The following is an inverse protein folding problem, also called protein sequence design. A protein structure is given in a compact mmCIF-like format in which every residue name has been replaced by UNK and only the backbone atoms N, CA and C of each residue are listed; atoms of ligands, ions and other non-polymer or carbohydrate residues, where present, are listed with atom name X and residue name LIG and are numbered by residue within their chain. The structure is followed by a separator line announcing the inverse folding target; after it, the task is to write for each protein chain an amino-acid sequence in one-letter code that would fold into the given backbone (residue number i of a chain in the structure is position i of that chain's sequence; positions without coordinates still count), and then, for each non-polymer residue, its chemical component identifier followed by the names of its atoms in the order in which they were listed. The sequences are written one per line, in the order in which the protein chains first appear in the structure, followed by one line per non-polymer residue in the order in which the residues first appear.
data_IF_495367830229
#
_entry.id   IF_495367830229
#
_cell.length_a   1.000
_cell.length_b   1.000
_cell.length_c   1.000
_cell.angle_alpha   90.00
_cell.angle_beta   90.00
_cell.angle_gamma   90.00
#
_symmetry.space_group_name_H-M   'P 1'
#
loop_
_entity.id
_entity.type
_entity.pdbx_description
1 polymer ?
#
# COMPACT_ATOMS: atom_id res chain seq x y z
N UNK A 1 -12.60 37.10 -0.52
CA UNK A 1 -13.17 35.97 -1.15
C UNK A 1 -12.36 36.26 -2.66
N UNK A 2 -11.22 36.87 -3.08
CA UNK A 2 -10.74 36.86 -4.17
C UNK A 2 -9.06 36.71 -3.41
N UNK A 3 -8.50 37.06 -2.78
CA UNK A 3 -7.47 36.10 -2.00
C UNK A 3 -7.70 34.71 -1.06
N UNK A 4 -9.23 34.34 -0.89
CA UNK A 4 -8.55 33.09 -0.82
C UNK A 4 -8.66 31.92 -2.15
N UNK A 5 -9.69 32.56 -3.27
CA UNK A 5 -9.62 31.62 -3.89
C UNK A 5 -8.13 31.64 -5.13
N UNK A 6 -7.27 32.36 -4.56
CA UNK A 6 -6.09 32.29 -5.24
C UNK A 6 -5.45 31.20 -4.28
N UNK A 7 -5.27 31.24 -2.81
CA UNK A 7 -4.28 30.36 -1.80
C UNK A 7 -4.98 29.13 -2.18
N UNK A 8 -6.19 28.69 -2.10
CA UNK A 8 -6.86 27.56 -2.80
C UNK A 8 -6.19 27.19 -4.11
N UNK A 9 -5.98 27.84 -5.60
CA UNK A 9 -5.11 27.24 -6.62
C UNK A 9 -3.72 27.32 -6.23
N UNK A 10 -3.03 27.68 -5.71
CA UNK A 10 -2.04 27.91 -5.60
C UNK A 10 -1.42 26.54 -4.72
N UNK A 11 -2.03 26.58 -3.55
CA UNK A 11 -2.04 24.84 -2.49
C UNK A 11 -2.55 23.68 -3.53
N UNK A 12 -3.10 23.63 -3.99
CA UNK A 12 -4.01 22.66 -5.39
C UNK A 12 -3.06 21.90 -5.99
N UNK A 13 -2.11 23.37 -6.38
CA UNK A 13 -0.63 23.31 -7.53
C UNK A 13 0.56 22.46 -6.80
N UNK A 14 0.57 23.05 -5.87
CA UNK A 14 1.89 22.17 -4.40
C UNK A 14 1.41 21.01 -4.73
N UNK A 15 -0.10 20.79 -4.20
CA UNK A 15 -0.13 19.17 -3.48
C UNK A 15 -0.37 18.18 -5.08
N UNK A 16 -0.46 19.05 -6.11
CA UNK A 16 -0.71 17.67 -7.53
C UNK A 16 0.53 16.82 -7.38
N UNK A 17 0.15 15.59 -7.97
CA UNK A 17 1.69 14.64 -8.72
C UNK A 17 2.78 15.18 -9.08
N UNK A 18 3.72 15.17 -8.79
CA UNK A 18 5.26 15.43 -9.66
C UNK A 18 5.99 14.09 -9.51
N UNK A 19 5.86 13.61 -10.90
CA UNK A 19 6.95 12.30 -10.67
C UNK A 19 8.51 12.63 -10.83
N UNK A 20 8.62 13.61 -10.94
CA UNK A 20 10.28 13.99 -11.13
C UNK A 20 10.82 14.39 -9.66
N UNK A 21 9.91 15.13 -8.88
CA UNK A 21 10.43 15.40 -7.65
C UNK A 21 9.85 13.86 -6.45
N UNK A 22 8.97 13.24 -6.55
CA UNK A 22 9.05 11.95 -6.04
C UNK A 22 10.09 11.41 -6.03
N UNK A 23 10.58 10.82 -7.33
CA UNK A 23 11.76 9.75 -7.93
C UNK A 23 12.81 10.35 -7.24
N UNK A 24 12.73 11.91 -7.28
CA UNK A 24 13.98 12.31 -7.11
C UNK A 24 14.39 12.19 -5.46
N UNK A 25 12.95 12.42 -4.40
CA UNK A 25 13.13 12.04 -3.06
C UNK A 25 13.23 10.33 -3.01
N UNK A 26 13.03 9.64 -3.60
CA UNK A 26 12.86 8.48 -3.26
C UNK A 26 14.28 7.69 -3.57
N UNK A 27 14.97 8.24 -4.53
CA UNK A 27 15.98 7.73 -5.44
C UNK A 27 17.12 8.28 -4.60
N UNK A 28 16.94 9.56 -3.95
CA UNK A 28 18.39 10.02 -3.24
C UNK A 28 18.43 9.63 -1.61
N UNK A 29 17.30 9.73 -0.67
CA UNK A 29 17.25 9.53 0.26
C UNK A 29 16.94 8.34 0.71
N UNK A 30 15.43 7.54 -0.18
CA UNK A 30 15.34 6.07 0.06
C UNK A 30 13.54 6.41 0.53
N UNK A 31 13.02 5.53 0.62
CA UNK A 31 11.42 5.18 1.08
C UNK A 31 11.46 3.84 1.81
N UNK A 32 10.12 3.32 1.46
CA UNK A 32 9.22 2.12 2.15
C UNK A 32 8.77 1.16 1.75
N UNK A 33 7.97 0.45 1.99
CA UNK A 33 7.28 -1.20 1.21
C UNK A 33 5.89 -0.03 0.54
N UNK A 34 5.24 1.04 0.88
CA UNK A 34 4.46 1.72 0.54
C UNK A 34 4.37 3.17 -0.27
N UNK A 35 5.89 3.20 -1.05
CA UNK A 35 6.22 4.21 -1.22
C UNK A 35 5.76 4.51 -2.80
N UNK A 36 5.83 3.56 -3.33
CA UNK A 36 5.76 3.08 -4.98
C UNK A 36 4.40 3.33 -5.51
N UNK A 37 3.37 3.32 -4.37
CA UNK A 37 1.49 3.29 -4.87
C UNK A 37 1.76 4.65 -4.99
N UNK A 38 2.56 6.10 -4.68
CA UNK A 38 2.10 7.48 -4.90
C UNK A 38 2.21 7.45 -6.86
N UNK A 39 3.21 6.22 -7.51
CA UNK A 39 2.76 6.46 -8.93
C UNK A 39 1.51 5.80 -9.48
N UNK A 40 0.56 5.27 -8.65
CA UNK A 40 -0.60 4.90 -9.12
C UNK A 40 -1.50 5.65 -9.81
N UNK A 41 -1.08 7.49 -9.08
CA UNK A 41 -1.98 8.85 -9.32
C UNK A 41 -3.33 8.46 -8.68
N UNK A 42 -3.56 7.74 -7.82
CA UNK A 42 -4.69 8.05 -7.46
C UNK A 42 -4.90 8.76 -5.67
N UNK A 43 -3.62 9.28 -5.71
CA UNK A 43 -3.24 10.20 -4.25
C UNK A 43 -2.72 11.36 -4.41
N UNK A 44 -2.38 12.31 -3.50
CA UNK A 44 -1.93 13.49 -3.91
C UNK A 44 -0.90 13.23 -3.03
N UNK A 45 0.22 14.12 -3.31
CA UNK A 45 1.68 14.05 -2.99
C UNK A 45 1.88 15.71 -2.15
N UNK A 46 2.21 15.56 -0.78
CA UNK A 46 2.94 16.46 -0.42
C UNK A 46 4.84 16.62 -0.41
N UNK A 47 5.46 17.07 -1.04
CA UNK A 47 6.66 17.21 -1.02
C UNK A 47 7.01 18.17 0.20
N UNK A 48 7.81 17.91 0.74
CA UNK A 48 8.39 19.36 2.31
C UNK A 48 9.98 18.93 1.42
N UNK A 49 10.37 20.85 1.09
CA UNK A 49 11.60 21.26 0.62
C UNK A 49 12.16 22.02 1.72
N UNK A 50 13.54 21.38 1.57
CA UNK A 50 14.41 22.14 2.66
C UNK A 50 15.83 22.56 1.87
N UNK A 51 16.28 23.76 2.05
CA UNK A 51 17.10 24.70 1.48
C UNK A 51 16.50 24.53 0.00
N UNK A 52 15.63 24.40 -0.49
CA UNK A 52 15.21 24.70 -2.21
C UNK A 52 15.50 23.25 -2.44
N UNK A 53 15.44 22.03 -1.83
CA UNK A 53 15.42 20.62 -1.72
C UNK A 53 14.49 20.24 -1.58
N UNK A 54 13.54 19.26 -2.24
CA UNK A 54 12.94 18.31 -1.84
C UNK A 54 13.45 17.03 -1.39
N UNK A 55 13.04 16.86 -0.02
CA UNK A 55 13.50 15.76 0.76
C UNK A 55 12.97 15.17 1.76
N UNK A 56 11.29 15.16 1.75
CA UNK A 56 10.45 13.97 2.26
C UNK A 56 9.18 14.54 1.38
N UNK A 57 8.27 13.08 1.45
CA UNK A 57 7.41 13.14 0.62
C UNK A 57 6.03 12.26 1.55
N UNK A 58 5.12 13.10 1.16
CA UNK A 58 3.67 12.55 1.90
C UNK A 58 2.72 12.24 1.09
N UNK A 59 1.94 10.91 0.88
CA UNK A 59 1.43 10.39 -0.11
C UNK A 59 -0.09 10.51 0.53
N UNK A 60 -1.15 10.92 -0.01
CA UNK A 60 -2.70 11.67 1.15
C UNK A 60 -3.94 11.14 -0.28
N UNK A 61 -5.04 11.16 0.61
CA UNK A 61 -6.03 11.36 -0.03
C UNK A 61 -7.18 11.73 0.72
N UNK A 62 -8.07 12.61 0.59
CA UNK A 62 -9.01 13.51 1.11
C UNK A 62 -10.02 13.14 0.87
N UNK A 63 -10.94 13.09 2.04
CA UNK A 63 -12.55 12.76 1.83
C UNK A 63 -13.45 13.69 3.17
N UNK A 64 -14.33 14.40 2.73
CA UNK A 64 -14.76 15.90 3.49
C UNK A 64 -13.62 16.50 4.06
N UNK A 65 -13.95 16.66 5.42
CA UNK A 65 -13.04 17.42 6.01
C UNK A 65 -11.75 16.88 6.52
N UNK A 66 -11.08 15.47 5.96
CA UNK A 66 -10.02 14.45 6.48
C UNK A 66 -9.22 14.56 5.47
N UNK A 67 -7.79 14.25 6.11
CA UNK A 67 -7.16 14.16 5.20
C UNK A 67 -6.07 13.24 5.53
N UNK A 68 -6.25 11.70 4.90
CA UNK A 68 -5.81 10.59 5.11
C UNK A 68 -4.37 10.84 4.53
N UNK A 69 -3.50 10.78 5.41
CA UNK A 69 -1.38 10.22 4.86
C UNK A 69 -1.83 8.82 5.04
N UNK A 70 -1.33 8.02 3.74
CA UNK A 70 -0.95 6.76 3.70
C UNK A 70 0.33 6.25 4.04
N UNK A 71 0.49 5.37 5.12
CA UNK A 71 2.10 4.74 5.58
C UNK A 71 2.85 6.03 6.13
N UNK A 72 4.31 6.08 6.06
CA UNK A 72 4.80 6.27 6.90
C UNK A 72 5.78 7.51 5.86
N UNK A 73 6.34 8.56 5.91
CA UNK A 73 6.55 9.96 5.23
C UNK A 73 7.92 8.87 4.62
N UNK A 74 7.96 9.32 2.89
CA UNK A 74 9.21 8.83 2.55
C UNK A 74 10.31 10.23 2.37
N UNK A 75 11.18 9.45 2.50
CA UNK A 75 12.55 10.70 2.13
C UNK A 75 13.86 10.56 2.99
N UNK A 76 14.39 11.71 3.48
CA UNK A 76 15.17 11.79 4.13
C UNK A 76 14.58 11.89 5.84
N UNK A 77 15.18 11.08 6.71
CA UNK A 77 14.40 10.86 8.01
C UNK A 77 14.71 12.32 8.95
N UNK A 78 15.36 12.80 8.70
CA UNK A 78 16.01 13.52 10.03
C UNK A 78 15.11 14.78 10.22
N UNK A 79 14.60 14.96 8.44
CA UNK A 79 13.39 16.10 8.22
C UNK A 79 12.21 15.21 8.31
N UNK A 80 11.52 14.51 8.74
CA UNK A 80 10.41 14.13 8.90
C UNK A 80 9.54 15.04 10.24
N UNK A 81 10.00 15.00 11.46
CA UNK A 81 9.29 15.91 12.03
C UNK A 81 8.88 17.31 11.66
N UNK A 82 9.75 18.26 10.71
CA UNK A 82 9.20 19.37 10.26
C UNK A 82 8.46 18.96 9.01
N UNK A 83 8.56 18.16 8.15
CA UNK A 83 7.76 17.79 7.23
C UNK A 83 6.12 17.56 7.43
N UNK A 84 6.34 16.67 8.82
CA UNK A 84 4.91 16.84 9.08
C UNK A 84 4.12 17.65 9.69
N UNK A 85 5.25 18.38 10.41
CA UNK A 85 4.25 19.77 10.75
C UNK A 85 3.92 20.76 10.06
N UNK A 86 4.87 21.05 8.85
CA UNK A 86 4.96 21.80 7.87
C UNK A 86 3.31 21.32 7.03
N UNK A 87 3.05 19.77 6.96
CA UNK A 87 1.96 19.30 6.62
C UNK A 87 0.60 19.58 7.12
N UNK A 88 0.54 19.36 9.10
CA UNK A 88 -0.39 19.67 9.74
C UNK A 88 -0.42 21.24 9.38
N UNK A 89 0.36 22.31 9.37
CA UNK A 89 0.11 23.83 9.37
C UNK A 89 -0.92 23.67 8.02
N UNK A 90 0.15 23.55 6.86
CA UNK A 90 -0.69 23.33 5.57
C UNK A 90 -2.39 23.10 5.54
N UNK A 91 -2.74 21.23 6.31
CA UNK A 91 -4.00 21.08 6.19
C UNK A 91 -4.75 22.06 6.81
N UNK A 92 -4.08 22.52 7.88
CA UNK A 92 -4.98 23.47 9.31
C UNK A 92 -5.57 24.26 8.24
N UNK A 93 -4.76 25.41 7.65
CA UNK A 93 -4.93 26.58 7.04
C UNK A 93 -6.16 26.31 5.86
N UNK A 94 -6.30 25.12 5.49
CA UNK A 94 -7.03 24.30 4.51
C UNK A 94 -8.95 24.00 5.65
N UNK A 95 -8.46 23.63 6.47
CA UNK A 95 -9.29 23.55 7.60
C UNK A 95 -10.17 21.97 7.11
N UNK A 96 -8.84 21.36 7.28
CA UNK A 96 -8.74 19.93 6.81
C UNK A 96 -7.98 19.46 8.54
N UNK A 97 -8.12 17.85 8.77
CA UNK A 97 -7.76 17.69 9.98
C UNK A 97 -6.87 16.56 9.38
N UNK A 98 -5.75 16.07 9.76
CA UNK A 98 -4.77 15.13 8.65
C UNK A 98 -5.09 13.79 9.85
N UNK A 99 -5.04 12.80 9.67
CA UNK A 99 -5.04 11.26 9.90
C UNK A 99 -3.68 10.48 9.19
N UNK A 100 -2.98 10.03 9.89
CA UNK A 100 -2.12 9.32 9.16
C UNK A 100 -1.89 7.88 9.62
N UNK A 101 -2.02 6.94 8.48
CA UNK A 101 -3.00 5.54 8.47
C UNK A 101 -1.74 4.13 8.17
N UNK A 102 -1.67 3.52 9.13
CA UNK A 102 -0.87 2.45 8.70
C UNK A 102 0.73 2.72 8.74
N UNK A 103 0.94 3.74 10.11
CA UNK A 103 2.12 4.38 10.29
C UNK A 103 2.73 3.19 11.20
N UNK A 104 4.24 3.83 11.62
CA UNK A 104 5.09 3.09 12.43
C UNK A 104 5.28 3.60 13.74
N UNK A 105 5.61 2.63 14.74
CA UNK A 105 5.84 3.47 15.85
C UNK A 105 6.85 4.45 16.21
N UNK A 106 7.90 4.66 14.91
CA UNK A 106 8.84 5.96 15.15
C UNK A 106 8.19 7.35 14.98
N UNK A 107 6.62 6.95 14.08
CA UNK A 107 5.91 8.13 13.49
C UNK A 107 4.66 8.29 14.66
N UNK A 108 4.48 7.79 15.34
CA UNK A 108 3.57 7.62 16.41
C UNK A 108 4.21 8.55 17.56
N UNK A 109 5.67 8.34 17.88
CA UNK A 109 6.81 9.30 18.57
C UNK A 109 6.24 10.35 18.27
N UNK A 110 6.69 10.50 16.92
CA UNK A 110 6.56 12.33 16.54
C UNK A 110 5.56 12.68 16.62
N UNK A 111 4.18 12.30 16.17
CA UNK A 111 3.12 12.50 16.17
C UNK A 111 2.34 12.98 17.59
N UNK A 112 2.56 12.15 18.16
CA UNK A 112 2.49 12.20 19.86
C UNK A 112 2.62 13.53 20.37
N UNK A 113 4.05 14.26 19.97
CA UNK A 113 4.55 15.62 20.18
C UNK A 113 3.64 16.81 19.79
N UNK A 114 2.78 16.49 18.61
CA UNK A 114 1.51 17.32 18.13
C UNK A 114 0.94 16.71 18.84
N UNK A 115 0.08 16.62 19.72
CA UNK A 115 -0.99 16.28 19.97
C UNK A 115 -1.97 15.33 19.67
N UNK A 116 -1.42 14.16 18.80
CA UNK A 116 -2.24 13.09 18.26
C UNK A 116 -2.46 12.26 19.20
N UNK A 117 -3.34 11.87 19.14
CA UNK A 117 -4.12 10.28 19.63
C UNK A 117 -3.43 8.96 19.22
N UNK A 118 -3.45 7.92 18.65
CA UNK A 118 -3.75 6.67 18.38
C UNK A 118 -4.60 5.25 18.64
N UNK A 119 -4.61 4.72 17.91
CA UNK A 119 -5.09 2.98 18.10
C UNK A 119 -4.29 2.56 17.09
N UNK A 120 -3.82 1.17 17.66
CA UNK A 120 -3.65 0.41 16.68
C UNK A 120 -4.45 -0.47 15.63
N UNK A 121 -4.05 -0.83 14.33
CA UNK A 121 -4.67 -0.38 13.39
C UNK A 121 -4.90 -1.88 12.66
N UNK A 122 -3.20 -2.64 12.84
CA UNK A 122 -3.49 -4.22 12.56
C UNK A 122 -2.14 -4.34 13.20
N UNK A 123 -1.41 -5.59 11.99
CA UNK A 123 0.15 -5.99 12.44
C UNK A 123 0.19 -6.47 10.67
N UNK A 124 1.93 -5.74 10.54
CA UNK A 124 2.33 -5.93 9.01
C UNK A 124 3.08 -7.23 9.45
N UNK A 125 3.06 -8.19 8.63
CA UNK A 125 3.71 -9.65 8.26
C UNK A 125 5.28 -9.16 7.84
N UNK A 126 6.14 -9.80 8.50
CA UNK A 126 7.24 -10.49 7.47
C UNK A 126 8.06 -11.20 8.10
N UNK A 127 8.92 -11.62 6.48
CA UNK A 127 10.17 -12.89 6.37
C UNK A 127 10.93 -12.29 6.79
N UNK A 128 11.97 -12.91 7.04
CA UNK A 128 13.09 -13.15 7.63
C UNK A 128 13.97 -13.87 6.62
N UNK A 129 14.14 -13.65 5.19
CA UNK A 129 14.96 -14.44 4.21
C UNK A 129 15.86 -15.40 4.65
N UNK A 130 16.96 -14.59 5.42
CA UNK A 130 17.61 -15.54 5.74
C UNK A 130 17.73 -16.60 6.58
N UNK A 131 16.46 -16.60 7.56
CA UNK A 131 16.54 -17.65 8.15
C UNK A 131 15.03 -18.58 7.76
N UNK A 132 14.08 -18.11 6.94
CA UNK A 132 13.21 -18.54 6.47
C UNK A 132 13.78 -19.88 6.02
N UNK A 133 12.76 -21.23 6.50
CA UNK A 133 12.81 -22.27 5.19
C UNK A 133 11.74 -22.97 5.41
N UNK A 134 11.45 -23.56 4.69
CA UNK A 134 10.33 -24.71 3.87
C UNK A 134 10.35 -25.71 4.78
N UNK A 135 11.54 -26.42 5.90
CA UNK A 135 11.57 -27.74 6.20
C UNK A 135 10.81 -27.55 7.45
N UNK A 136 10.59 -29.35 8.37
CA UNK A 136 9.77 -29.13 9.48
C UNK A 136 8.26 -29.39 9.05
N UNK A 137 8.00 -29.50 10.01
CA UNK A 137 6.56 -30.37 10.23
C UNK A 137 5.36 -29.07 9.51
N UNK A 138 5.73 -28.09 9.73
CA UNK A 138 4.60 -26.56 10.21
C UNK A 138 4.71 -26.49 8.34
N UNK A 139 5.84 -26.88 7.27
CA UNK A 139 5.76 -26.43 6.07
C UNK A 139 5.47 -27.58 5.45
N UNK A 140 5.09 -28.80 5.89
CA UNK A 140 4.86 -29.98 5.22
C UNK A 140 3.71 -30.01 3.98
N UNK A 141 2.56 -29.43 4.40
CA UNK A 141 1.62 -29.44 3.41
C UNK A 141 1.79 -28.22 1.98
N UNK A 142 2.73 -27.23 2.30
CA UNK A 142 3.08 -26.11 2.12
C UNK A 142 4.15 -26.89 0.79
N UNK A 143 4.96 -27.53 0.96
CA UNK A 143 6.00 -28.33 0.19
C UNK A 143 5.26 -29.17 -0.50
N UNK A 144 4.11 -30.15 -0.23
CA UNK A 144 3.48 -31.44 -1.22
C UNK A 144 2.81 -30.45 -2.04
N UNK A 145 2.27 -29.09 -1.69
CA UNK A 145 1.47 -28.20 -2.84
C UNK A 145 2.65 -27.92 -3.69
N UNK A 146 4.07 -27.23 -3.65
CA UNK A 146 4.67 -26.71 -4.40
C UNK A 146 5.18 -28.12 -5.39
N UNK A 147 6.03 -29.26 -4.86
CA UNK A 147 6.35 -29.96 -5.72
C UNK A 147 5.58 -31.02 -6.79
N UNK A 148 4.00 -31.07 -6.30
CA UNK A 148 3.01 -31.22 -6.86
C UNK A 148 2.83 -29.96 -7.97
N UNK A 149 2.50 -29.11 -7.96
CA UNK A 149 2.29 -27.90 -9.38
C UNK A 149 4.09 -28.04 -9.83
N UNK A 150 4.95 -28.06 -9.60
CA UNK A 150 6.36 -28.11 -10.48
C UNK A 150 6.12 -29.50 -11.68
N UNK A 151 5.88 -30.66 -10.67
CA UNK A 151 5.18 -31.80 -10.87
C UNK A 151 4.91 -31.84 -12.60
N UNK A 152 3.25 -30.68 -12.03
CA UNK A 152 2.57 -30.74 -12.81
C UNK A 152 2.99 -29.86 -14.47
N UNK A 153 4.41 -29.36 -13.81
CA UNK A 153 5.17 -28.53 -15.52
C UNK A 153 4.71 -27.16 -14.86
N UNK A 154 4.21 -26.71 -13.65
CA UNK A 154 4.73 -24.91 -14.16
C UNK A 154 5.57 -24.51 -13.39
N UNK A 155 6.15 -23.43 -13.70
CA UNK A 155 7.28 -23.05 -13.79
C UNK A 155 7.15 -21.30 -13.15
N UNK A 156 8.19 -20.88 -12.33
CA UNK A 156 8.44 -19.24 -12.07
C UNK A 156 9.12 -18.74 -12.82
N UNK A 157 9.21 -17.51 -13.14
CA UNK A 157 10.02 -16.62 -13.66
C UNK A 157 9.76 -15.33 -13.12
N UNK A 158 10.82 -14.06 -13.78
CA UNK A 158 10.58 -13.13 -13.30
C UNK A 158 11.05 -11.98 -14.37
N UNK A 159 9.92 -11.47 -14.62
CA UNK A 159 9.82 -10.70 -16.33
C UNK A 159 10.48 -9.39 -15.90
N UNK A 160 11.33 -8.60 -16.74
CA UNK A 160 11.88 -7.40 -16.97
C UNK A 160 10.91 -6.40 -17.72
N UNK A 161 10.84 -4.74 -16.90
CA UNK A 161 9.95 -4.01 -18.24
C UNK A 161 11.13 -3.45 -19.11
N UNK A 162 11.02 -3.18 -20.15
CA UNK A 162 9.37 -2.72 -21.00
C UNK A 162 8.92 -4.09 -21.38
N UNK A 163 7.46 -4.25 -20.52
CA UNK A 163 6.88 -5.20 -21.20
C UNK A 163 6.16 -5.30 -22.50
N UNK A 164 5.88 -5.73 -23.49
CA UNK A 164 5.03 -6.26 -24.75
C UNK A 164 3.65 -5.68 -24.73
N UNK A 165 3.13 -4.89 -25.40
CA UNK A 165 1.39 -5.20 -25.46
C UNK A 165 0.77 -6.16 -25.52
N UNK A 166 1.59 -7.28 -25.46
CA UNK A 166 0.96 -8.97 -25.85
C UNK A 166 1.41 -9.23 -24.24
N UNK A 167 2.31 -9.12 -23.77
CA UNK A 167 2.66 -9.15 -22.08
C UNK A 167 1.84 -8.13 -20.72
N UNK A 168 1.13 -7.24 -21.20
CA UNK A 168 0.26 -6.07 -20.73
C UNK A 168 -1.15 -6.49 -21.14
N UNK A 169 -1.65 -7.08 -22.75
CA UNK A 169 -2.75 -7.87 -22.68
C UNK A 169 -3.01 -8.81 -22.24
N UNK A 170 -2.00 -9.93 -21.63
CA UNK A 170 -1.95 -11.02 -21.05
C UNK A 170 -2.11 -10.24 -19.05
N UNK A 171 -1.71 -9.78 -18.87
CA UNK A 171 -1.81 -9.23 -17.31
C UNK A 171 -3.36 -8.66 -16.95
N UNK A 172 -3.69 -7.74 -17.89
CA UNK A 172 -5.32 -7.40 -18.17
C UNK A 172 -6.04 -8.10 -18.05
N UNK A 173 -5.99 -8.89 -19.19
CA UNK A 173 -7.12 -10.58 -18.54
C UNK A 173 -6.87 -11.64 -17.60
N UNK A 174 -5.54 -11.71 -17.14
CA UNK A 174 -5.86 -12.64 -15.79
C UNK A 174 -6.40 -11.58 -14.66
N UNK A 175 -6.07 -10.31 -14.26
CA UNK A 175 -6.11 -9.22 -13.63
C UNK A 175 -8.11 -9.15 -13.60
N UNK A 176 -8.55 -8.91 -14.66
CA UNK A 176 -9.79 -8.81 -15.05
C UNK A 176 -10.81 -10.54 -15.05
N UNK A 177 -10.34 -11.58 -15.23
CA UNK A 177 -10.70 -12.82 -14.81
C UNK A 177 -10.65 -12.71 -13.09
N UNK A 178 -9.70 -12.68 -12.23
CA UNK A 178 -9.38 -12.37 -11.05
C UNK A 178 -10.37 -11.74 -10.18
N UNK A 179 -10.70 -10.15 -10.84
CA UNK A 179 -11.41 -9.34 -10.07
C UNK A 179 -13.25 -9.80 -10.47
N UNK A 180 -13.59 -10.57 -11.65
CA UNK A 180 -14.95 -11.04 -11.78
C UNK A 180 -15.57 -10.02 -11.88
N UNK A 181 -16.92 -9.76 -10.91
CA UNK A 181 -17.63 -8.70 -10.75
C UNK A 181 -17.45 -7.57 -9.65
N UNK A 182 -16.08 -7.90 -9.04
CA UNK A 182 -15.63 -7.18 -7.89
C UNK A 182 -15.09 -5.53 -8.82
N UNK A 183 -14.94 -4.54 -8.07
CA UNK A 183 -14.29 -3.23 -8.81
C UNK A 183 -12.55 -3.09 -8.31
N UNK A 184 -11.75 -2.45 -8.59
CA UNK A 184 -10.69 -2.32 -8.64
C UNK A 184 -10.72 -1.51 -7.04
N UNK A 185 -9.82 -1.62 -6.55
CA UNK A 185 -9.70 -0.50 -4.85
C UNK A 185 -8.79 0.02 -5.23
N UNK A 186 -8.13 1.55 -4.47
CA UNK A 186 -6.93 2.03 -4.48
C UNK A 186 -6.51 2.59 -3.35
N UNK A 187 -6.09 3.70 -3.23
CA UNK A 187 -5.27 4.13 -1.66
C UNK A 187 -4.19 3.31 -1.04
N UNK A 188 -4.71 2.62 -0.02
CA UNK A 188 -3.87 1.49 0.39
C UNK A 188 -3.39 0.33 -0.34
N UNK A 189 -4.23 0.11 -1.82
CA UNK A 189 -3.84 -1.17 -2.58
C UNK A 189 -3.84 -1.07 -3.62
N UNK A 190 -2.61 -1.46 -4.24
CA UNK A 190 -2.37 -1.34 -6.31
C UNK A 190 -3.52 -1.93 -6.45
N UNK A 191 -3.70 -1.22 -7.66
CA UNK A 191 -4.62 -1.58 -9.25
C UNK A 191 -3.79 -1.53 -10.74
N UNK A 192 -4.48 -2.76 -11.32
CA UNK A 192 -4.25 -2.72 -12.71
C UNK A 192 -3.94 -1.36 -13.10
N UNK A 193 -3.15 -0.78 -13.71
CA UNK A 193 -2.26 0.05 -14.44
C UNK A 193 -0.81 0.39 -15.20
N UNK A 194 -1.45 0.28 -16.65
CA UNK A 194 -0.30 -0.10 -17.63
C UNK A 194 1.10 0.78 -17.31
N UNK A 195 0.81 1.96 -16.80
CA UNK A 195 2.10 2.90 -16.64
C UNK A 195 2.66 2.40 -15.24
N UNK A 196 1.87 1.70 -14.52
CA UNK A 196 2.60 1.09 -13.31
C UNK A 196 3.06 0.18 -13.43
N UNK A 197 2.36 -1.12 -14.01
CA UNK A 197 3.38 -2.07 -14.03
C UNK A 197 4.35 -1.75 -15.05
N UNK A 198 4.29 -0.91 -15.91
CA UNK A 198 6.11 -0.88 -16.80
C UNK A 198 7.06 0.03 -15.31
N UNK A 199 6.76 -0.09 -14.05
CA UNK A 199 8.17 0.29 -13.71
C UNK A 199 8.87 -0.39 -12.52
N UNK A 200 8.40 -1.84 -13.19
CA UNK A 200 9.00 -2.51 -11.76
C UNK A 200 9.14 -4.05 -12.57
N UNK A 201 9.58 -4.88 -12.20
CA UNK A 201 9.70 -6.85 -12.60
C UNK A 201 8.08 -7.19 -11.96
N UNK A 202 7.99 -8.21 -12.72
CA UNK A 202 6.68 -8.71 -12.65
C UNK A 202 7.00 -10.55 -12.63
N UNK A 203 6.63 -10.91 -11.38
CA UNK A 203 6.84 -12.18 -10.86
C UNK A 203 5.60 -13.05 -11.71
N UNK A 204 6.13 -13.96 -12.39
CA UNK A 204 5.07 -14.94 -13.17
C UNK A 204 5.52 -16.29 -12.84
N UNK A 205 4.14 -16.75 -12.39
CA UNK A 205 3.70 -18.39 -12.95
C UNK A 205 3.26 -18.62 -14.43
N UNK A 206 3.97 -19.58 -15.15
CA UNK A 206 3.27 -20.43 -16.17
C UNK A 206 3.35 -21.78 -16.73
N UNK A 207 2.31 -22.03 -17.29
CA UNK A 207 1.85 -23.53 -17.44
C UNK A 207 2.71 -23.96 -18.51
N UNK A 208 2.43 -25.42 -18.68
CA UNK A 208 3.18 -26.41 -20.01
C UNK A 208 2.92 -25.62 -21.23
N UNK A 209 2.35 -24.77 -21.58
CA UNK A 209 1.93 -24.12 -22.84
C UNK A 209 2.74 -23.18 -22.70
N UNK A 210 4.18 -22.72 -21.73
CA UNK A 210 4.42 -21.32 -21.41
C UNK A 210 3.06 -19.89 -21.47
N UNK A 211 1.85 -20.54 -21.15
CA UNK A 211 0.85 -19.26 -20.78
C UNK A 211 1.08 -18.51 -19.43
N UNK A 212 1.34 -17.79 -19.20
CA UNK A 212 0.82 -16.80 -17.73
C UNK A 212 -0.24 -17.17 -17.35
N UNK A 213 -0.05 -17.72 -15.71
CA UNK A 213 -1.94 -17.95 -15.57
C UNK A 213 -1.36 -17.06 -14.00
N UNK A 214 -0.66 -16.56 -13.90
CA UNK A 214 -0.50 -15.88 -12.30
C UNK A 214 0.62 -14.72 -12.11
N UNK A 215 0.37 -13.68 -11.56
CA UNK A 215 1.55 -13.07 -12.07
C UNK A 215 1.55 -11.90 -10.12
N UNK A 216 2.59 -11.56 -9.77
CA UNK A 216 2.71 -11.06 -8.98
C UNK A 216 3.88 -9.56 -9.20
N UNK A 217 3.40 -7.99 -9.06
CA UNK A 217 4.09 -6.92 -9.13
C UNK A 217 5.13 -6.70 -8.18
N UNK A 218 6.61 -6.69 -8.19
CA UNK A 218 7.75 -6.72 -7.66
C UNK A 218 7.97 -5.30 -7.23
N UNK A 219 7.82 -4.83 -6.11
CA UNK A 219 7.35 -3.50 -5.52
C UNK A 219 8.89 -2.61 -5.47
N UNK A 220 9.31 -1.48 -5.80
CA UNK A 220 10.81 -0.57 -5.46
C UNK A 220 10.09 -0.13 -4.22
N UNK A 221 10.86 -0.95 -3.39
CA UNK A 221 10.99 -0.13 -1.82
C UNK A 221 11.96 1.16 -1.43
N UNK A 222 12.83 0.77 -2.23
CA UNK A 222 13.77 2.33 -2.34
C UNK A 222 14.72 2.26 -0.53
N UNK A 223 14.65 0.81 -0.23
CA UNK A 223 15.42 0.53 1.27
C UNK A 223 16.72 0.30 1.10
N UNK A 224 17.35 0.76 -0.09
CA UNK A 224 18.74 0.08 -0.41
C UNK A 224 18.71 -1.52 -0.51
N UNK A 225 17.70 -2.22 -1.12
CA UNK A 225 17.81 -4.09 -0.76
C UNK A 225 17.41 -4.46 -0.02
N UNK A 226 16.61 -3.86 1.37
CA UNK A 226 16.60 -4.57 2.79
C UNK A 226 15.33 -5.17 2.94
N UNK A 227 14.49 -4.73 2.26
CA UNK A 227 12.93 -5.03 2.00
C UNK A 227 12.46 -5.25 0.80
N UNK A 228 12.07 -6.28 0.49
CA UNK A 228 11.17 -6.36 -0.54
C UNK A 228 9.66 -6.57 -0.08
N UNK A 229 8.92 -6.15 -1.14
CA UNK A 229 7.46 -6.50 -1.13
C UNK A 229 6.82 -6.88 -2.96
N UNK A 230 5.58 -6.88 -2.76
CA UNK A 230 4.24 -6.96 -3.86
C UNK A 230 3.73 -6.19 -3.75
N UNK A 231 2.36 -5.91 -4.66
CA UNK A 231 1.44 -5.44 -4.48
C UNK A 231 0.02 -6.17 -5.55
N UNK A 232 0.44 -5.41 -6.29
CA UNK A 232 -0.90 -6.49 -7.06
C UNK A 232 -0.72 -7.99 -7.26
N UNK A 233 -1.16 -8.83 -6.47
CA UNK A 233 -1.34 -10.03 -6.89
C UNK A 233 -2.29 -10.80 -7.38
N UNK A 234 -2.77 -11.34 -8.86
CA UNK A 234 -3.55 -11.92 -9.49
C UNK A 234 -3.12 -13.29 -10.16
N UNK A 235 -4.29 -13.98 -10.43
CA UNK A 235 -4.16 -15.52 -11.13
C UNK A 235 -5.59 -15.59 -11.79
N UNK A 236 -5.41 -16.30 -12.87
CA UNK A 236 -6.48 -16.86 -13.62
C UNK A 236 -7.24 -18.64 -12.73
N UNK A 237 -8.44 -17.86 -12.26
CA UNK A 237 -8.73 -18.90 -11.69
C UNK A 237 -9.50 -20.30 -12.49
N UNK A 238 -9.58 -20.32 -13.72
CA UNK A 238 -9.49 -21.21 -14.30
C UNK A 238 -8.26 -22.28 -14.83
N UNK A 239 -7.49 -21.36 -15.11
CA UNK A 239 -6.36 -22.12 -15.34
C UNK A 239 -4.99 -22.30 -14.83
N UNK A 240 -5.08 -21.21 -13.19
CA UNK A 240 -3.92 -21.68 -12.55
C UNK A 240 -4.18 -22.67 -11.39
N UNK A 241 -3.08 -23.76 -11.22
CA UNK A 241 -3.60 -24.53 -10.41
C UNK A 241 -4.12 -24.17 -8.73
N UNK A 242 -4.36 -25.08 -8.05
CA UNK A 242 -4.85 -24.77 -6.49
C UNK A 242 -3.37 -24.45 -6.15
N UNK A 243 -3.09 -23.44 -4.70
CA UNK A 243 -2.20 -23.28 -4.48
C UNK A 243 -0.65 -22.11 -5.21
N UNK A 244 -1.44 -22.00 -6.31
CA UNK A 244 -0.73 -20.95 -7.22
C UNK A 244 -0.22 -19.42 -6.23
N UNK A 245 -0.77 -19.27 -5.72
CA UNK A 245 -0.32 -18.46 -4.32
C UNK A 245 0.29 -18.75 -3.70
N UNK A 246 0.99 -19.63 -2.80
CA UNK A 246 1.70 -20.12 -2.10
C UNK A 246 2.98 -20.75 -2.70
N UNK A 247 2.69 -21.21 -4.43
CA UNK A 247 3.85 -21.69 -5.49
C UNK A 247 4.87 -20.56 -5.83
N UNK A 248 3.91 -19.42 -5.84
CA UNK A 248 4.67 -17.79 -6.49
C UNK A 248 5.16 -17.27 -5.16
N UNK A 249 4.82 -17.52 -3.99
CA UNK A 249 5.75 -16.58 -2.43
C UNK A 249 7.00 -17.50 -2.29
N UNK A 250 6.72 -18.97 -2.30
CA UNK A 250 7.88 -19.70 -2.09
C UNK A 250 9.16 -19.38 -3.06
N UNK A 251 8.33 -19.10 -4.21
CA UNK A 251 9.88 -18.65 -5.41
C UNK A 251 9.93 -17.01 -4.99
N UNK A 252 9.10 -16.86 -5.02
CA UNK A 252 9.55 -15.56 -4.83
C UNK A 252 10.59 -14.87 -3.76
N UNK A 253 10.22 -15.60 -2.34
CA UNK A 253 11.05 -15.70 -1.37
C UNK A 253 12.36 -16.18 -1.93
N UNK A 254 12.48 -17.09 -2.62
CA UNK A 254 14.06 -17.83 -3.18
C UNK A 254 14.57 -16.55 -4.24
N UNK A 255 14.02 -15.89 -4.64
CA UNK A 255 14.68 -14.98 -5.45
C UNK A 255 14.46 -13.73 -5.24
N UNK A 256 13.88 -13.23 -4.14
CA UNK A 256 14.22 -12.02 -3.42
C UNK A 256 15.86 -12.64 -2.48
N UNK A 257 16.07 -13.70 -2.25
CA UNK A 257 17.06 -13.99 -1.51
C UNK A 257 18.11 -13.82 -2.18
N UNK A 258 18.22 -14.31 -3.39
CA UNK A 258 19.14 -14.01 -4.60
C UNK A 258 20.04 -12.73 -4.34
N UNK A 259 18.68 -11.84 -4.60
CA UNK A 259 18.76 -10.76 -5.02
C UNK A 259 19.27 -9.63 -3.49
N UNK A 260 20.13 -10.35 -3.03
CA UNK A 260 20.32 -9.78 -1.42
C UNK A 260 19.30 -9.19 -0.51
N UNK A 261 18.27 -9.11 -1.00
CA UNK A 261 17.10 -8.52 -0.25
C UNK A 261 17.00 -9.28 1.36
N UNK A 262 17.04 -8.48 2.44
CA UNK A 262 16.97 -9.27 3.93
C UNK A 262 15.36 -9.87 4.41
N UNK A 263 14.40 -8.73 3.82
CA UNK A 263 12.95 -8.92 4.90
C UNK A 263 11.81 -8.75 3.62
N UNK A 264 10.93 -9.67 3.36
CA UNK A 264 10.02 -9.62 2.49
C UNK A 264 8.56 -9.12 3.49
N UNK A 265 8.05 -8.08 2.97
CA UNK A 265 7.31 -7.71 3.58
C UNK A 265 5.92 -8.20 2.79
N UNK A 266 4.69 -8.87 3.66
CA UNK A 266 3.65 -9.48 3.12
C UNK A 266 2.69 -8.09 3.15
N UNK A 267 2.40 -7.41 3.84
CA UNK A 267 1.80 -6.50 3.90
C UNK A 267 1.21 -6.34 5.45
N UNK A 268 0.11 -6.01 5.71
CA UNK A 268 -0.66 -5.61 7.31
C UNK A 268 -1.90 -6.76 7.07
N UNK A 269 -2.07 -7.05 7.98
CA UNK A 269 -3.31 -7.90 8.61
C UNK A 269 -3.75 -6.66 9.57
N UNK A 270 -4.98 -5.93 8.60
CA UNK A 270 -5.74 -5.19 9.22
C UNK A 270 -6.91 -5.81 10.58
N UNK A 271 -6.51 -5.02 11.64
CA UNK A 271 -7.00 -5.49 13.10
C UNK A 271 -6.79 -6.50 13.65
N UNK A 272 -5.55 -7.04 12.97
CA UNK A 272 -4.90 -8.37 13.97
C UNK A 272 -4.68 -7.79 14.98
N UNK A 273 -5.10 -8.52 16.68
CA UNK A 273 -4.55 -8.80 18.01
C UNK A 273 -4.92 -6.85 18.46
N UNK A 274 -6.16 -6.63 17.75
CA UNK A 274 -6.51 -5.22 18.02
C UNK A 274 -8.28 -5.23 18.34
N UNK A 275 -8.39 -4.73 19.83
CA UNK A 275 -9.78 -4.79 20.36
C UNK A 275 -10.27 -5.60 21.11
N UNK A 276 -9.50 -6.93 21.13
CA UNK A 276 -9.79 -8.18 21.60
C UNK A 276 -9.85 -8.57 22.97
N UNK A 277 -9.03 -7.80 23.39
CA UNK A 277 -9.21 -7.88 25.02
C UNK A 277 -10.19 -6.79 25.36
N UNK A 278 -10.70 -7.40 26.89
CA UNK A 278 -11.94 -6.88 27.90
C UNK A 278 -11.20 -5.25 28.21
N UNK A 279 -9.35 -5.45 28.15
CA UNK A 279 -9.33 -4.51 28.84
C UNK A 279 -8.93 -3.14 27.70
N UNK A 280 -9.04 -3.50 26.09
CA UNK A 280 -8.90 -2.28 25.11
C UNK A 280 -9.47 -1.36 25.45
N UNK A 281 -8.75 -0.27 24.95
CA UNK A 281 -9.59 0.92 24.86
C UNK A 281 -11.08 0.87 23.72
N UNK A 282 -11.68 1.95 24.47
CA UNK A 282 -13.03 1.71 24.15
C UNK A 282 -12.93 2.51 22.49
N UNK A 283 -11.87 2.84 21.94
CA UNK A 283 -11.70 3.72 20.68
C UNK A 283 -11.24 2.32 20.15
N UNK A 284 -10.30 1.22 20.42
CA UNK A 284 -10.23 0.51 19.24
C UNK A 284 -11.24 -0.52 19.06
N UNK A 285 -12.08 -0.68 20.33
CA UNK A 285 -12.96 -1.76 20.23
C UNK A 285 -14.35 -0.62 19.14
N UNK A 286 -14.18 0.46 19.23
CA UNK A 286 -15.60 1.02 18.60
C UNK A 286 -14.58 1.12 16.92
N UNK A 287 -13.48 1.69 16.63
CA UNK A 287 -12.71 0.49 15.58
C UNK A 287 -12.59 -0.55 15.16
N UNK A 288 -12.43 -1.75 16.23
CA UNK A 288 -13.16 -2.95 15.19
C UNK A 288 -14.15 -3.09 14.82
N UNK A 289 -15.07 -2.54 15.75
CA UNK A 289 -16.77 -2.48 15.14
C UNK A 289 -16.86 -1.81 14.07
N UNK A 290 -16.84 -0.97 14.08
CA UNK A 290 -17.16 -0.30 12.64
C UNK A 290 -16.37 -0.39 11.20
N UNK A 291 -14.82 -1.23 11.40
CA UNK A 291 -14.56 -2.03 10.33
C UNK A 291 -15.01 -3.52 10.14
N UNK A 292 -15.79 -4.49 11.29
CA UNK A 292 -16.14 -5.47 10.78
C UNK A 292 -17.61 -5.21 10.11
N UNK A 293 -18.45 -4.63 10.40
CA UNK A 293 -19.71 -4.60 9.87
C UNK A 293 -19.52 -3.24 8.70
N UNK A 294 -18.50 -2.30 8.41
CA UNK A 294 -18.57 -1.89 7.41
C UNK A 294 -17.54 -2.56 5.98
N UNK A 295 -16.82 -3.79 6.55
CA UNK A 295 -16.06 -4.82 5.70
C UNK A 295 -16.94 -5.93 5.45
N UNK A 296 -17.69 -6.09 4.77
CA UNK A 296 -18.71 -7.36 4.74
C UNK A 296 -18.23 -8.19 3.72
N UNK A 297 -16.73 -7.63 3.28
CA UNK A 297 -16.80 -8.65 1.85
C UNK A 297 -14.99 -9.01 2.13
N UNK A 298 -14.32 -8.78 3.49
CA UNK A 298 -12.66 -9.52 3.86
C UNK A 298 -13.02 -10.06 4.86
N UNK A 299 -12.58 -11.26 4.70
CA UNK A 299 -12.11 -12.18 5.40
C UNK A 299 -10.82 -12.26 6.48
N UNK A 300 -10.68 -10.97 7.30
CA UNK A 300 -9.49 -10.68 7.83
C UNK A 300 -8.51 -11.31 8.73
N UNK A 301 -9.73 -12.28 9.23
CA UNK A 301 -8.92 -13.29 10.18
C UNK A 301 -8.28 -14.46 8.96
N UNK A 302 -8.99 -14.94 7.80
CA UNK A 302 -7.85 -15.77 7.17
C UNK A 302 -6.93 -15.35 6.52
N UNK A 303 -6.65 -14.00 6.05
CA UNK A 303 -5.60 -12.93 6.04
C UNK A 303 -4.46 -13.20 6.76
N UNK A 304 -4.50 -13.14 8.11
CA UNK A 304 -3.37 -13.36 9.13
C UNK A 304 -3.31 -14.84 8.97
N UNK A 305 -4.23 -15.64 9.17
CA UNK A 305 -3.90 -17.09 9.39
C UNK A 305 -2.83 -17.56 8.12
N UNK A 306 -3.43 -17.00 6.75
CA UNK A 306 -2.61 -17.23 6.02
C UNK A 306 -1.65 -16.47 5.99
N UNK A 307 -1.14 -15.23 6.35
CA UNK A 307 0.70 -15.04 6.46
C UNK A 307 1.03 -15.27 7.35
N UNK A 308 0.63 -16.19 8.48
CA UNK A 308 0.97 -16.01 9.39
C UNK A 308 1.66 -17.65 9.25
N UNK A 309 1.30 -18.54 7.82
CA UNK A 309 2.38 -19.42 7.60
C UNK A 309 3.64 -19.25 6.75
N UNK A 310 3.76 -18.31 6.56
CA UNK A 310 5.29 -17.22 5.91
C UNK A 310 6.30 -16.38 7.60
N UNK A 311 5.11 -15.78 8.03
CA UNK A 311 5.83 -14.50 8.47
C UNK A 311 7.05 -15.29 9.73
N UNK A 312 7.59 -14.66 10.09
CA UNK A 312 8.74 -14.84 11.20
C UNK A 312 8.42 -13.85 11.65
N UNK A 313 8.09 -12.49 11.68
CA UNK A 313 8.07 -11.52 12.83
C UNK A 313 6.61 -10.05 12.34
N UNK A 314 6.15 -9.71 12.98
CA UNK A 314 4.98 -8.98 12.89
C UNK A 314 5.26 -7.65 13.83
N UNK A 315 4.69 -6.82 13.18
CA UNK A 315 5.23 -5.33 13.62
C UNK A 315 4.00 -4.72 13.27
N UNK A 316 3.44 -4.10 14.75
CA UNK A 316 2.06 -3.12 15.06
C UNK A 316 2.38 -1.97 13.91
N UNK A 317 1.21 -1.78 13.47
CA UNK A 317 0.70 -0.68 12.62
C UNK A 317 -0.44 0.20 13.13
N UNK A 318 -0.43 2.14 12.97
CA UNK A 318 -1.08 2.77 14.25
C UNK A 318 -1.80 3.29 12.96
N UNK A 319 -2.87 4.27 13.54
CA UNK A 319 -3.41 5.45 12.91
C UNK A 319 -3.59 6.27 14.00
N UNK A 320 -3.20 7.44 13.44
CA UNK A 320 -2.78 8.74 14.33
C UNK A 320 -3.94 9.69 13.91
N UNK A 321 -4.96 10.01 15.46
CA UNK A 321 -5.94 11.52 14.71
C UNK A 321 -5.58 12.37 15.81
N UNK A 322 -6.10 13.76 15.56
CA UNK A 322 -6.74 14.96 16.61
C UNK A 322 -7.17 14.13 17.57
N UNK A 323 -6.84 15.11 18.87
CA UNK A 323 -8.60 14.55 19.68
C UNK A 323 -9.20 15.16 19.34
N UNK A 324 -9.67 16.18 18.46
CA UNK A 324 -10.81 16.90 18.49
C UNK A 324 -11.92 15.76 17.24
N UNK A 325 -11.07 14.70 17.16
CA UNK A 325 -11.45 14.16 15.69
C UNK A 325 -12.36 12.66 16.30
N UNK A 326 -13.50 12.79 16.96
CA UNK A 326 -13.93 11.01 16.75
C UNK A 326 -13.48 10.20 15.91
N UNK A 327 -12.92 8.99 16.87
CA UNK A 327 -12.55 8.21 16.39
C UNK A 327 -13.70 7.50 14.86
N UNK A 328 -14.87 7.12 15.31
CA UNK A 328 -15.76 6.60 14.02
C UNK A 328 -15.68 7.49 13.00
N UNK A 329 -15.72 8.54 12.57
CA UNK A 329 -15.81 9.67 11.76
C UNK A 329 -14.54 9.18 10.95
N UNK A 330 -12.95 9.02 11.49
CA UNK A 330 -12.39 8.54 11.25
C UNK A 330 -11.78 7.42 10.46
N UNK A 331 -12.33 6.67 11.07
CA UNK A 331 -12.83 4.87 10.27
C UNK A 331 -13.63 4.89 9.31
N UNK A 332 -15.09 5.59 9.38
CA UNK A 332 -15.63 5.68 8.32
C UNK A 332 -15.04 6.57 7.44
N UNK A 333 -14.01 7.46 7.05
CA UNK A 333 -13.28 8.20 6.51
C UNK A 333 -12.18 7.24 5.64
N UNK A 334 -11.68 6.68 6.55
CA UNK A 334 -10.87 5.43 6.26
C UNK A 334 -11.41 4.29 5.06
N UNK A 335 -12.93 3.47 5.47
CA UNK A 335 -13.54 3.26 4.84
C UNK A 335 -14.02 3.06 3.48
N UNK A 336 -13.81 4.53 3.31
CA UNK A 336 -14.44 5.29 2.09
C UNK A 336 -13.44 5.62 1.19
N UNK A 337 -12.31 5.88 1.62
CA UNK A 337 -10.94 6.31 0.80
C UNK A 337 -10.74 4.55 0.30
N UNK A 338 -10.49 4.22 1.09
CA UNK A 338 -9.62 2.54 0.74
C UNK A 338 -10.72 1.33 -0.35
N UNK A 339 -12.09 1.60 -0.21
CA UNK A 339 -13.28 1.03 -0.86
C UNK A 339 -13.89 2.48 -2.36
N UNK A 340 -13.21 3.35 -2.31
CA UNK A 340 -13.30 4.16 -3.39
C UNK A 340 -13.20 3.98 -4.91
N UNK A 341 -14.12 3.25 -5.47
CA UNK A 341 -13.67 3.20 -7.00
C UNK A 341 -12.18 3.95 -7.90
N UNK A 342 -11.59 3.19 -8.08
CA UNK A 342 -10.80 4.06 -8.61
C UNK A 342 -11.10 5.08 -9.89
N UNK A 343 -11.83 5.02 -11.01
CA UNK A 343 -12.36 5.57 -11.59
C UNK A 343 -12.97 7.20 -11.06
N UNK A 344 -13.62 6.72 -10.02
CA UNK A 344 -14.25 7.91 -8.98
C UNK A 344 -12.87 9.08 -8.25
N UNK A 345 -12.03 8.43 -7.95
CA UNK A 345 -10.88 9.43 -7.44
C UNK A 345 -10.18 10.15 -8.64
N UNK A 346 -9.74 9.15 -9.70
CA UNK A 346 -9.20 10.03 -10.74
C UNK A 346 -10.33 10.74 -11.64
N UNK A 347 -11.38 10.86 -11.91
CA UNK A 347 -12.22 11.52 -11.99
C UNK A 347 -13.21 12.76 -11.81
N UNK A 348 -12.65 12.60 -10.44
CA UNK A 348 -12.39 13.77 -9.22
C UNK A 348 -11.32 14.74 -9.39
N UNK A 349 -10.60 13.86 -9.79
CA UNK A 349 -9.16 14.26 -10.14
C UNK A 349 -9.21 15.80 -11.20
N UNK A 350 -9.86 15.46 -12.38
CA UNK A 350 -10.23 15.55 -14.10
C UNK A 350 -11.01 15.99 -13.77
N UNK A 351 -12.39 16.06 -13.35
CA UNK A 351 -13.69 17.38 -13.33
C UNK A 351 -13.04 18.54 -12.20
N UNK A 352 -12.37 18.57 -11.46
CA UNK A 352 -11.65 19.60 -10.59
C UNK A 352 -10.64 20.47 -11.47
N UNK A 353 -10.04 19.69 -12.09
CA UNK A 353 -9.02 19.86 -14.04
C UNK A 353 -10.11 20.57 -14.90
N UNK A 354 -11.53 20.52 -15.12
CA UNK A 354 -12.09 20.82 -15.72
C UNK A 354 -12.56 22.12 -15.37
N UNK A 355 -13.52 21.99 -14.34
CA UNK A 355 -13.60 23.21 -13.47
C UNK A 355 -12.84 24.39 -13.08
N UNK A 356 -12.03 24.24 -13.11
CA UNK A 356 -10.48 25.62 -12.78
C UNK A 356 -10.61 26.23 -14.11
N UNK A 357 -10.59 25.81 -15.54
CA UNK A 357 -10.04 25.64 -16.70
C UNK A 357 -11.40 26.40 -17.45
N UNK A 358 -12.49 26.22 -16.81
CA UNK A 358 -13.54 26.32 -17.08
C UNK A 358 -14.00 27.99 -16.49
N UNK A 359 -13.43 28.50 -15.77
CA UNK A 359 -13.38 29.96 -14.79
C UNK A 359 -12.23 30.58 -14.95
N UNK A 360 -11.52 30.52 -15.72
CA UNK A 360 -10.48 30.94 -16.30
C UNK A 360 -9.77 31.14 -17.76
#
# INVERSE_FOLDING_TARGET
DYYASRGLGDVYKRQAFNEEKALKILTTYGGNSDSQLIFLKDKRMFAYEKDGEPTVLLQFACFNNKCIVMGDPSGKKEDFPEAIEAFIEETDRLCYLPVFYETSEEIVMILHEFGYDFIKMGEEAYVDLNSFTTSGKKMKGTRAVLNRIEREGFTFDVLQPPFSTEQMSTFKNISDNWLGSRKEKGFSLGFFSEDYLQRAPIAVVKNTQEEIVAFATIMPTYTNNKVGTIDLMRYDSKKAPSGSMDFLFLHLFAYMKEEHIQWFNLGMAPLSNVGTSRKSFLQERIAYLVYEFGSHFYSFHGLREYKSKYATNWVSRYTLYSRDSWIAYVMIALLIIDNAPVEQTQGRISGLKKWIRRKY
#
